data_IF_111185934879
#
_entry.id   IF_111185934879
#
_cell.length_a   1.000
_cell.length_b   1.000
_cell.length_c   1.000
_cell.angle_alpha   90.00
_cell.angle_beta   90.00
_cell.angle_gamma   90.00
#
_symmetry.space_group_name_H-M   'P 1'
#
loop_
_entity.id
_entity.type
_entity.pdbx_description
1 polymer ?
#
# COMPACT_ATOMS: atom_id res chain seq x y z
N UNK A 1 16.14 -54.84 -24.58
CA UNK A 1 16.05 -53.64 -25.50
C UNK A 1 14.79 -52.67 -26.01
N UNK A 2 15.41 -51.38 -25.61
CA UNK A 2 14.29 -50.63 -25.78
C UNK A 2 13.05 -50.46 -26.87
N UNK A 3 11.93 -49.94 -26.31
CA UNK A 3 10.92 -49.10 -26.77
C UNK A 3 9.81 -48.16 -25.88
N UNK A 4 10.27 -47.32 -25.14
CA UNK A 4 9.46 -45.94 -24.70
C UNK A 4 9.26 -45.24 -25.87
N UNK A 5 8.44 -45.47 -27.04
CA UNK A 5 7.94 -45.21 -27.97
C UNK A 5 6.24 -44.66 -27.84
N UNK A 6 6.65 -43.38 -28.07
CA UNK A 6 5.01 -42.72 -28.86
C UNK A 6 4.91 -41.83 -27.57
N UNK A 7 5.66 -40.95 -26.60
CA UNK A 7 5.00 -39.93 -25.73
C UNK A 7 3.87 -39.02 -26.70
N UNK A 8 2.73 -38.87 -27.07
CA UNK A 8 1.87 -37.90 -27.76
C UNK A 8 1.02 -37.39 -26.60
N UNK A 9 0.89 -37.49 -25.94
CA UNK A 9 0.66 -36.67 -24.13
C UNK A 9 0.79 -35.17 -24.12
N UNK A 10 2.29 -34.83 -24.99
CA UNK A 10 3.00 -33.71 -24.46
C UNK A 10 2.37 -32.14 -25.51
N UNK A 11 1.66 -32.60 -26.03
CA UNK A 11 1.50 -31.75 -27.47
C UNK A 11 -0.04 -31.15 -26.82
N UNK A 12 -0.95 -31.85 -26.15
CA UNK A 12 -2.23 -31.17 -25.40
C UNK A 12 -1.38 -30.18 -24.72
N UNK A 13 -0.96 -30.80 -23.22
CA UNK A 13 -0.58 -29.72 -22.37
C UNK A 13 0.34 -29.04 -22.40
N UNK A 14 1.07 -28.75 -23.64
CA UNK A 14 2.00 -27.53 -24.11
C UNK A 14 0.80 -26.38 -24.09
N UNK A 15 -0.01 -26.54 -24.76
CA UNK A 15 -1.36 -25.40 -25.12
C UNK A 15 -2.13 -25.34 -24.09
N UNK A 16 -2.30 -25.62 -22.98
CA UNK A 16 -3.01 -25.61 -21.59
C UNK A 16 -1.51 -25.03 -20.68
N UNK A 17 -0.45 -25.33 -21.09
CA UNK A 17 0.31 -24.64 -20.34
C UNK A 17 1.02 -23.32 -20.52
N UNK A 18 1.14 -22.38 -21.59
CA UNK A 18 1.05 -21.18 -22.09
C UNK A 18 -0.13 -20.58 -21.17
N UNK A 19 -1.23 -21.00 -21.60
CA UNK A 19 -2.38 -20.18 -20.71
C UNK A 19 -2.53 -20.12 -19.21
N UNK A 20 -2.02 -21.31 -18.85
CA UNK A 20 -1.64 -21.61 -17.05
C UNK A 20 -0.10 -20.59 -16.46
N UNK A 21 0.21 -21.10 -17.65
CA UNK A 21 2.08 -19.79 -17.57
C UNK A 21 1.31 -18.21 -17.70
N UNK A 22 0.30 -17.74 -18.71
CA UNK A 22 -0.32 -16.39 -18.21
C UNK A 22 -1.59 -16.23 -17.02
N UNK A 23 -2.05 -17.23 -16.54
CA UNK A 23 -3.41 -17.29 -15.74
C UNK A 23 -1.90 -16.90 -14.45
N UNK A 24 -1.14 -17.20 -13.99
CA UNK A 24 0.13 -17.64 -13.18
C UNK A 24 1.06 -16.08 -12.76
N UNK A 25 1.10 -15.67 -14.42
CA UNK A 25 1.96 -14.71 -14.62
C UNK A 25 0.79 -13.28 -14.07
N UNK A 26 -0.25 -13.53 -13.96
CA UNK A 26 -1.30 -12.37 -13.56
C UNK A 26 -1.58 -12.42 -12.46
N UNK A 27 -1.56 -13.59 -11.82
CA UNK A 27 -2.12 -13.95 -10.57
C UNK A 27 -0.66 -13.06 -9.59
N UNK A 28 0.68 -14.02 -10.09
CA UNK A 28 2.03 -13.33 -9.26
C UNK A 28 2.47 -11.69 -9.84
N UNK A 29 1.48 -11.12 -10.95
CA UNK A 29 1.64 -9.53 -11.14
C UNK A 29 0.86 -8.66 -10.11
N UNK A 30 -0.20 -9.46 -10.02
CA UNK A 30 -1.13 -8.98 -8.92
C UNK A 30 -0.86 -9.06 -7.70
N UNK A 31 -0.12 -9.48 -7.01
CA UNK A 31 0.67 -10.11 -5.89
C UNK A 31 1.90 -9.19 -5.65
N UNK A 32 2.48 -8.69 -6.65
CA UNK A 32 3.95 -7.85 -6.65
C UNK A 32 3.52 -6.98 -6.66
N UNK A 33 2.54 -6.44 -7.67
CA UNK A 33 2.35 -4.85 -8.31
C UNK A 33 1.11 -4.03 -7.68
N UNK A 34 0.61 -5.30 -6.47
CA UNK A 34 0.21 -4.68 -5.28
C UNK A 34 1.06 -3.96 -4.16
N UNK A 35 2.22 -3.42 -4.71
CA UNK A 35 3.20 -2.67 -4.13
C UNK A 35 2.71 -0.89 -3.76
N UNK A 36 3.30 -0.71 -2.41
CA UNK A 36 2.39 0.68 -1.92
C UNK A 36 3.14 2.04 -3.11
N UNK A 37 4.09 1.59 -4.20
CA UNK A 37 4.14 2.62 -5.22
C UNK A 37 2.86 2.64 -6.22
N UNK A 38 1.90 1.65 -6.47
CA UNK A 38 1.25 1.34 -7.75
C UNK A 38 -0.07 2.08 -6.64
N UNK A 39 -0.39 1.87 -5.15
CA UNK A 39 -1.47 2.26 -4.33
C UNK A 39 -1.16 3.68 -4.24
N UNK A 40 -0.10 4.49 -4.59
CA UNK A 40 0.41 5.55 -4.70
C UNK A 40 -0.05 6.53 -5.83
N UNK A 41 0.33 5.61 -7.25
CA UNK A 41 -0.15 6.30 -8.25
C UNK A 41 -1.28 6.11 -8.90
N UNK A 42 -2.01 5.36 -8.45
CA UNK A 42 -3.39 4.44 -8.46
C UNK A 42 -3.92 4.56 -7.43
N UNK A 43 -4.50 5.59 -6.72
CA UNK A 43 -5.53 5.03 -5.68
C UNK A 43 -6.70 4.72 -5.30
N UNK A 44 -6.96 4.13 -5.13
CA UNK A 44 -8.17 3.37 -5.50
C UNK A 44 -9.55 4.03 -5.30
N UNK A 45 -10.00 4.63 -6.58
CA UNK A 45 -11.22 5.57 -6.13
C UNK A 45 -12.29 5.04 -5.47
N UNK A 46 -12.53 3.57 -4.89
CA UNK A 46 -13.38 3.22 -4.04
C UNK A 46 -13.29 3.73 -2.43
N UNK A 47 -11.96 4.09 -2.49
CA UNK A 47 -11.66 3.98 -0.80
C UNK A 47 -12.68 5.87 -1.05
N UNK A 48 -13.27 6.28 0.04
CA UNK A 48 -13.72 7.24 0.28
C UNK A 48 -12.67 8.38 0.58
N UNK A 49 -12.59 9.31 -0.03
CA UNK A 49 -11.37 10.23 0.03
C UNK A 49 -11.34 10.15 1.63
N UNK A 50 -10.75 9.94 2.16
CA UNK A 50 -10.36 10.51 4.00
C UNK A 50 -9.72 11.45 3.90
N UNK A 51 -10.67 12.55 4.67
CA UNK A 51 -10.00 14.41 4.82
C UNK A 51 -9.01 14.75 4.89
N UNK A 52 -7.93 14.78 4.03
CA UNK A 52 -6.68 14.97 3.70
C UNK A 52 -6.16 15.85 5.39
N UNK A 53 -7.25 16.24 6.17
CA UNK A 53 -7.01 16.42 7.32
C UNK A 53 -7.16 15.29 8.21
N UNK A 54 -7.63 14.07 8.05
CA UNK A 54 -7.43 12.93 9.04
C UNK A 54 -6.74 12.00 8.58
N UNK A 55 -5.99 12.18 7.40
CA UNK A 55 -4.88 11.20 7.06
C UNK A 55 -3.51 11.89 7.70
N UNK A 56 -3.35 13.77 7.40
CA UNK A 56 -2.35 14.38 8.07
C UNK A 56 -2.45 14.43 9.57
N UNK A 57 -3.66 13.98 10.44
CA UNK A 57 -3.73 14.03 11.63
C UNK A 57 -3.24 12.07 12.00
N UNK A 58 -3.33 11.13 11.44
CA UNK A 58 -3.17 9.37 11.23
C UNK A 58 -1.17 9.84 11.27
N UNK A 59 -0.56 10.58 10.39
CA UNK A 59 0.20 10.61 10.10
C UNK A 59 0.97 11.03 11.65
N UNK A 60 0.86 12.38 12.07
CA UNK A 60 1.38 13.26 13.00
C UNK A 60 1.30 12.02 14.43
N UNK A 61 0.10 11.30 14.65
CA UNK A 61 0.04 9.98 15.24
C UNK A 61 0.87 9.22 15.27
N UNK A 62 1.45 8.64 14.25
CA UNK A 62 2.27 7.35 13.68
C UNK A 62 3.99 8.12 14.11
N UNK A 63 3.77 9.50 13.71
CA UNK A 63 5.53 9.62 13.62
C UNK A 63 5.98 9.84 15.21
N UNK A 64 4.48 10.32 15.92
CA UNK A 64 4.80 10.85 17.75
C UNK A 64 4.69 9.29 18.41
N UNK A 65 4.05 8.62 17.97
CA UNK A 65 4.45 7.05 18.56
C UNK A 65 5.90 5.97 17.84
N UNK A 66 6.39 6.63 16.79
CA UNK A 66 7.76 6.07 16.52
C UNK A 66 8.85 6.83 17.11
N UNK A 67 8.54 7.68 17.37
CA UNK A 67 9.48 8.68 18.22
C UNK A 67 9.49 8.92 20.00
N UNK A 68 8.51 8.28 20.19
CA UNK A 68 8.17 8.50 22.24
C UNK A 68 8.16 7.53 22.44
N UNK A 69 7.78 6.20 21.62
CA UNK A 69 7.35 5.02 22.25
C UNK A 69 5.64 4.73 22.15
N UNK A 70 5.25 3.68 21.90
CA UNK A 70 3.55 3.13 22.29
C UNK A 70 2.81 3.79 23.14
N UNK A 71 3.94 3.69 24.31
CA UNK A 71 2.84 3.80 25.45
C UNK A 71 2.16 5.63 25.88
N UNK A 72 2.48 6.41 24.61
CA UNK A 72 2.60 7.98 24.51
C UNK A 72 0.80 7.49 24.06
N UNK A 73 0.25 6.74 23.23
CA UNK A 73 -1.05 6.73 23.10
C UNK A 73 -2.20 7.08 24.23
N UNK A 74 -1.64 6.38 25.51
CA UNK A 74 -2.44 6.21 26.51
C UNK A 74 -2.33 7.23 27.27
N UNK A 75 -2.02 8.45 26.91
CA UNK A 75 -1.70 9.74 28.01
C UNK A 75 -3.18 10.38 27.93
N UNK A 76 -3.78 10.69 28.09
CA UNK A 76 -4.95 11.51 27.83
C UNK A 76 -4.50 13.02 27.37
N UNK A 77 -3.23 13.49 27.49
CA UNK A 77 -2.77 14.60 26.52
C UNK A 77 -1.82 14.43 25.16
N UNK A 78 -2.25 12.87 24.75
CA UNK A 78 -1.61 12.52 23.49
C UNK A 78 -2.46 13.47 21.96
N UNK A 79 -4.18 13.58 22.26
CA UNK A 79 -4.73 13.54 20.99
C UNK A 79 -4.71 15.44 21.52
N UNK A 80 -4.72 16.38 22.26
CA UNK A 80 -4.10 17.30 22.59
C UNK A 80 -3.01 17.98 22.11
N UNK A 81 -1.58 17.33 22.09
CA UNK A 81 -0.53 17.24 21.39
C UNK A 81 -0.24 17.07 20.01
N UNK A 82 -0.88 16.02 19.41
CA UNK A 82 -1.44 15.57 18.14
C UNK A 82 -2.21 17.18 17.33
N UNK A 83 -3.30 17.82 18.08
CA UNK A 83 -4.31 18.97 17.88
C UNK A 83 -3.18 19.97 17.54
N UNK A 84 -1.78 20.09 18.52
CA UNK A 84 -0.81 21.41 18.90
C UNK A 84 -0.01 21.21 17.65
N UNK A 85 0.20 20.15 17.19
CA UNK A 85 1.19 20.05 16.13
C UNK A 85 0.43 20.42 14.55
N UNK A 86 -0.42 19.58 14.31
CA UNK A 86 -1.45 19.80 13.41
C UNK A 86 -1.62 21.34 12.83
N UNK A 87 -1.94 22.09 13.90
CA UNK A 87 -2.22 23.54 14.37
C UNK A 87 -0.83 24.31 13.93
N UNK A 88 0.20 23.46 14.46
CA UNK A 88 1.44 24.49 13.61
C UNK A 88 2.18 23.82 12.20
N UNK A 89 1.77 23.21 12.08
CA UNK A 89 1.90 22.70 10.28
C UNK A 89 0.71 23.36 9.46
N UNK A 90 -0.41 23.67 9.97
CA UNK A 90 -1.43 24.13 8.92
C UNK A 90 -1.23 25.81 9.41
N UNK A 91 -0.46 26.59 10.38
CA UNK A 91 -0.16 27.72 10.14
C UNK A 91 1.23 28.15 9.07
N UNK A 92 2.08 27.07 9.37
CA UNK A 92 3.26 27.34 8.52
C UNK A 92 3.47 27.25 7.17
N UNK A 93 1.96 26.36 6.61
CA UNK A 93 1.40 26.04 5.25
C UNK A 93 1.23 27.78 4.53
N UNK A 94 0.18 27.71 5.84
CA UNK A 94 -0.86 29.12 5.42
C UNK A 94 0.25 30.45 5.12
N UNK A 95 1.72 30.50 5.88
CA UNK A 95 2.64 31.53 6.14
C UNK A 95 3.51 31.06 4.89
N UNK A 96 3.75 30.16 4.51
CA UNK A 96 4.35 30.01 3.42
C UNK A 96 3.52 30.46 1.93
N UNK A 97 2.09 30.06 1.75
CA UNK A 97 1.39 31.35 0.78
C UNK A 97 1.67 32.02 0.13
N UNK A 98 1.95 33.12 1.30
CA UNK A 98 1.75 34.47 1.17
C UNK A 98 3.32 35.25 1.04
N UNK A 99 4.07 34.33 0.83
CA UNK A 99 5.61 34.55 0.08
C UNK A 99 5.76 34.37 -1.13
#
# INVERSE_FOLDING_TARGET
MNNLKNIKFVNGLKNLGTKVKWFLFTEMQDYKLTSDYINYICPDTRKKPESQIDELRNLIKQSLVREFSPKIQEMKSFDLIVDGVMHKIQKKSLEKEVQ
#
